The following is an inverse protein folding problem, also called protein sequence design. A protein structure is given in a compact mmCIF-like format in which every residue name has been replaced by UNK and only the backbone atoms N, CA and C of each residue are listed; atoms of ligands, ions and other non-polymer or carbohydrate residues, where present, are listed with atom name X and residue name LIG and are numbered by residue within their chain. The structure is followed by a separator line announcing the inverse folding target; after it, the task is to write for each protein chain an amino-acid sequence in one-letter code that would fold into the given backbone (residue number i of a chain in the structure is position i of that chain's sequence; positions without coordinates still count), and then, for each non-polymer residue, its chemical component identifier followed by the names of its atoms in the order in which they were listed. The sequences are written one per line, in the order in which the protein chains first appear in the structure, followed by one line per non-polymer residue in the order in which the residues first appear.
data_IF_183649733580
#
_entry.id   IF_183649733580
#
_cell.length_a   1.000
_cell.length_b   1.000
_cell.length_c   1.000
_cell.angle_alpha   90.00
_cell.angle_beta   90.00
_cell.angle_gamma   90.00
#
_symmetry.space_group_name_H-M   'P 1'
#
loop_
_entity.id
_entity.type
_entity.pdbx_description
1 polymer ?
#
# COMPACT_ATOMS: atom_id res chain seq x y z
N UNK A 1 7.31 0.30 -19.03
CA UNK A 1 7.59 -0.23 -17.64
C UNK A 1 8.55 -0.85 -17.12
N UNK A 2 9.84 -1.31 -16.42
CA UNK A 2 10.66 -1.67 -16.64
C UNK A 2 10.03 -3.54 -16.29
N UNK A 3 11.01 -4.31 -16.58
CA UNK A 3 10.59 -5.67 -16.69
C UNK A 3 10.90 -6.16 -15.21
N UNK A 4 10.11 -6.86 -14.66
CA UNK A 4 10.16 -7.89 -13.39
C UNK A 4 11.22 -8.11 -12.95
N UNK A 5 12.54 -8.75 -13.92
CA UNK A 5 13.35 -9.17 -13.94
C UNK A 5 14.73 -7.96 -13.86
N UNK A 6 14.29 -6.64 -14.28
CA UNK A 6 15.24 -5.68 -13.88
C UNK A 6 15.23 -4.82 -12.88
N UNK A 7 13.70 -4.79 -12.53
CA UNK A 7 12.99 -5.03 -10.84
C UNK A 7 14.21 -5.71 -9.77
N UNK A 8 13.94 -6.79 -9.46
CA UNK A 8 14.74 -7.76 -9.37
C UNK A 8 16.00 -7.72 -9.00
N UNK A 9 17.09 -7.46 -10.03
CA UNK A 9 18.17 -6.91 -10.48
C UNK A 9 18.33 -5.58 -9.77
N UNK A 10 17.64 -4.78 -10.09
CA UNK A 10 17.74 -3.42 -9.30
C UNK A 10 17.75 -3.78 -8.10
N UNK A 11 16.79 -4.54 -7.08
CA UNK A 11 16.80 -4.89 -5.79
C UNK A 11 18.07 -5.25 -5.49
N UNK A 12 17.96 -6.51 -5.98
CA UNK A 12 19.38 -7.48 -5.27
C UNK A 12 20.89 -6.28 -5.20
N UNK A 13 21.33 -5.37 -6.24
CA UNK A 13 22.41 -4.33 -6.24
C UNK A 13 21.43 -3.39 -4.70
N UNK A 14 20.94 -3.22 -4.48
CA UNK A 14 20.44 -2.16 -3.01
C UNK A 14 20.56 -3.56 -2.23
N UNK A 15 19.98 -4.17 -2.05
CA UNK A 15 20.55 -5.28 -1.05
C UNK A 15 22.11 -5.11 -0.72
N UNK A 16 22.84 -5.38 -1.91
CA UNK A 16 24.36 -5.37 -1.58
C UNK A 16 24.86 -4.12 -0.98
N UNK A 17 24.17 -2.66 -1.01
CA UNK A 17 24.05 -1.53 -0.78
C UNK A 17 23.99 -1.14 0.79
N UNK A 18 23.48 -2.35 1.57
CA UNK A 18 22.37 -2.45 2.40
C UNK A 18 21.30 -2.51 2.93
N UNK A 19 20.54 -1.99 1.65
CA UNK A 19 19.27 -2.64 2.01
C UNK A 19 18.69 -3.60 2.79
N UNK A 20 17.97 -3.80 3.51
CA UNK A 20 17.09 -5.12 4.27
C UNK A 20 16.50 -5.69 2.86
N UNK A 21 16.86 -7.14 3.43
CA UNK A 21 16.75 -8.10 1.96
C UNK A 21 15.09 -9.05 2.49
N UNK A 22 14.57 -7.97 2.35
CA UNK A 22 12.82 -8.05 2.65
C UNK A 22 12.19 -8.69 1.13
N UNK A 23 11.74 -9.87 1.21
CA UNK A 23 11.51 -10.36 0.09
C UNK A 23 9.88 -10.64 -0.11
N UNK A 24 9.25 -10.04 -1.02
CA UNK A 24 7.81 -10.36 -1.52
C UNK A 24 7.33 -11.65 -1.64
N UNK A 25 6.57 -12.21 -1.23
CA UNK A 25 5.85 -13.82 -1.33
C UNK A 25 5.07 -13.83 -1.89
N UNK A 26 3.32 -13.32 -1.52
CA UNK A 26 2.04 -13.19 -1.82
C UNK A 26 1.29 -11.92 -1.36
N UNK A 27 0.22 -12.12 -1.27
CA UNK A 27 -1.20 -11.38 -0.73
C UNK A 27 -2.22 -12.17 -0.27
N UNK A 28 -2.22 -11.46 0.71
CA UNK A 28 -3.90 -11.73 1.10
C UNK A 28 -4.69 -11.05 1.47
N UNK A 29 -6.17 -11.54 1.15
CA UNK A 29 -7.25 -10.89 1.56
C UNK A 29 -7.86 -10.92 2.82
N UNK A 30 -8.27 -10.05 3.95
CA UNK A 30 -8.44 -10.49 5.07
C UNK A 30 -10.44 -10.69 4.67
N UNK A 31 -10.80 -11.02 5.79
CA UNK A 31 -12.77 -11.14 5.44
C UNK A 31 -13.49 -10.26 5.31
N UNK A 32 -12.91 -8.92 5.71
CA UNK A 32 -13.54 -7.67 4.61
C UNK A 32 -12.68 -6.67 3.87
N UNK A 33 -12.16 -6.65 3.45
CA UNK A 33 -10.63 -6.00 2.17
C UNK A 33 -11.29 -4.86 1.98
N UNK A 34 -12.74 -4.80 1.68
CA UNK A 34 -13.55 -3.60 1.21
C UNK A 34 -14.48 -2.83 1.95
N UNK A 35 -14.13 -1.20 2.08
CA UNK A 35 -15.16 -0.77 2.71
C UNK A 35 -15.54 0.53 1.82
N UNK A 36 -17.17 0.74 2.23
CA UNK A 36 -17.58 1.51 0.97
C UNK A 36 -17.09 3.17 2.44
N UNK A 37 -16.79 4.39 0.83
CA UNK A 37 -16.80 5.80 1.55
C UNK A 37 -18.25 6.22 1.19
N UNK A 38 -18.94 6.53 2.08
CA UNK A 38 -19.88 6.92 1.59
C UNK A 38 -20.57 8.27 1.54
N UNK A 39 -19.33 9.12 1.86
CA UNK A 39 -19.55 10.44 1.83
C UNK A 39 -18.14 11.38 1.61
N UNK A 40 -18.32 12.44 1.31
CA UNK A 40 -16.83 13.83 1.14
C UNK A 40 -15.86 13.58 2.32
N UNK A 41 -16.34 13.16 3.14
CA UNK A 41 -15.84 13.82 4.77
C UNK A 41 -15.38 12.56 5.03
N UNK A 42 -16.05 11.46 4.59
CA UNK A 42 -15.31 9.96 5.09
C UNK A 42 -14.55 10.04 4.21
N UNK A 43 -13.75 10.21 2.72
CA UNK A 43 -13.11 10.68 2.11
C UNK A 43 -11.72 10.80 2.81
N UNK A 44 -12.31 11.97 3.31
CA UNK A 44 -11.11 13.00 3.67
C UNK A 44 -10.42 12.90 4.99
N UNK A 45 -11.51 11.89 5.96
CA UNK A 45 -10.89 11.23 6.83
C UNK A 45 -10.17 10.25 6.60
N UNK A 46 -10.41 9.17 5.96
CA UNK A 46 -9.51 7.96 4.56
C UNK A 46 -7.99 8.48 4.60
N UNK A 47 -7.74 9.65 3.59
CA UNK A 47 -6.73 9.91 3.12
C UNK A 47 -6.26 10.87 4.41
N UNK A 48 -6.59 11.34 5.50
CA UNK A 48 -6.08 11.69 6.21
C UNK A 48 -5.35 10.58 7.44
N UNK A 49 -6.17 9.58 7.05
CA UNK A 49 -5.52 8.17 8.17
C UNK A 49 -4.62 8.02 7.25
N UNK A 50 -4.77 7.40 5.77
CA UNK A 50 -3.28 6.89 5.14
C UNK A 50 -2.21 7.49 4.96
N UNK A 51 -2.21 8.82 4.23
CA UNK A 51 -1.28 9.87 5.22
C UNK A 51 -0.52 10.04 6.16
N UNK A 52 -1.47 10.11 7.34
CA UNK A 52 -0.96 10.11 8.82
C UNK A 52 -0.71 11.69 8.82
N UNK A 53 -2.25 12.52 8.51
CA UNK A 53 -2.25 14.16 8.30
C UNK A 53 -2.69 14.17 9.61
N UNK A 54 -3.17 15.50 9.48
CA UNK A 54 -4.04 16.16 10.44
C UNK A 54 -4.12 15.20 12.18
N UNK A 55 -5.74 14.91 12.52
CA UNK A 55 -5.80 14.33 13.35
C UNK A 55 -4.64 12.47 13.62
N UNK A 56 -4.56 12.60 12.59
CA UNK A 56 -3.51 11.21 12.46
C UNK A 56 -2.23 11.33 12.18
N UNK A 57 -1.78 12.92 12.45
CA UNK A 57 -0.38 12.80 12.07
C UNK A 57 0.56 12.04 13.72
N UNK A 58 -0.65 12.23 14.76
CA UNK A 58 0.21 11.88 15.85
C UNK A 58 0.84 9.94 16.06
N UNK A 59 0.13 9.55 14.70
CA UNK A 59 0.18 7.71 14.70
C UNK A 59 1.04 8.48 13.51
N UNK A 60 2.24 8.67 12.86
CA UNK A 60 3.52 9.24 12.33
C UNK A 60 4.54 8.63 12.95
N UNK A 61 4.63 7.48 12.86
CA UNK A 61 5.92 6.98 14.26
C UNK A 61 6.92 6.96 12.73
N UNK A 62 8.40 6.24 13.37
CA UNK A 62 9.63 6.18 12.78
C UNK A 62 9.49 5.41 11.62
N UNK A 63 8.27 4.64 11.32
CA UNK A 63 7.91 3.50 10.37
C UNK A 63 7.65 4.20 9.12
N UNK A 64 6.53 4.87 9.30
CA UNK A 64 6.27 5.93 8.41
C UNK A 64 6.69 6.06 7.35
N UNK A 65 8.42 6.79 7.60
CA UNK A 65 9.23 6.73 6.66
C UNK A 65 9.23 5.60 5.37
N UNK A 66 9.00 4.80 5.88
CA UNK A 66 8.97 3.60 4.59
C UNK A 66 7.83 3.28 4.00
N UNK A 67 6.58 4.25 4.26
CA UNK A 67 5.69 4.05 3.25
C UNK A 67 5.28 4.32 1.93
N UNK A 68 5.18 4.20 0.99
CA UNK A 68 5.13 4.86 -0.48
C UNK A 68 3.59 5.30 -0.55
N UNK A 69 3.53 6.34 -1.53
CA UNK A 69 2.09 7.05 -1.67
C UNK A 69 2.11 7.39 -2.85
N UNK A 70 0.98 7.15 -3.76
CA UNK A 70 0.99 7.57 -4.74
C UNK A 70 1.03 9.40 -4.93
N UNK A 71 1.18 10.16 -5.99
CA UNK A 71 1.80 11.16 -5.65
C UNK A 71 0.82 11.94 -7.19
N UNK A 72 0.25 12.78 -7.44
CA UNK A 72 -0.45 13.35 -8.49
C UNK A 72 0.75 14.35 -9.06
N UNK A 73 1.62 14.31 -10.23
CA UNK A 73 2.64 14.79 -10.94
C UNK A 73 1.71 15.71 -12.58
N UNK A 74 0.92 16.18 -12.21
CA UNK A 74 0.30 16.64 -13.53
C UNK A 74 -1.48 15.92 -13.80
N UNK A 75 -1.50 15.16 -14.46
CA UNK A 75 -2.36 13.89 -14.48
C UNK A 75 -1.62 12.70 -14.99
N UNK A 76 -0.48 11.94 -14.15
CA UNK A 76 0.29 11.36 -14.22
C UNK A 76 0.03 10.95 -12.57
N UNK A 77 -0.38 9.74 -12.68
CA UNK A 77 -0.03 8.86 -11.02
C UNK A 77 1.89 8.60 -10.90
N UNK A 78 3.03 9.27 -9.84
CA UNK A 78 3.83 8.16 -9.61
C UNK A 78 3.68 8.04 -8.14
N UNK A 79 4.59 7.60 -7.77
CA UNK A 79 4.84 6.78 -6.55
C UNK A 79 6.27 6.60 -5.79
N UNK A 80 6.05 7.00 -4.36
CA UNK A 80 7.71 7.83 -3.86
C UNK A 80 7.14 7.21 -2.54
N UNK A 81 8.36 6.87 -1.95
CA UNK A 81 8.32 6.87 -0.46
C UNK A 81 8.51 8.46 0.25
N UNK A 82 7.49 8.50 1.59
CA UNK A 82 7.69 9.81 1.67
C UNK A 82 7.73 9.93 3.12
N UNK A 83 9.12 10.57 3.77
CA UNK A 83 9.56 10.98 5.09
C UNK A 83 8.89 11.97 5.75
N UNK A 84 8.48 13.17 4.75
CA UNK A 84 8.25 14.03 5.61
C UNK A 84 6.77 14.34 5.73
N UNK A 85 6.44 14.99 7.04
CA UNK A 85 4.87 15.45 7.02
C UNK A 85 4.34 16.49 6.14
N UNK A 86 5.30 17.11 5.99
CA UNK A 86 5.31 18.47 5.06
C UNK A 86 4.78 17.49 3.35
N UNK A 87 5.60 17.08 2.85
CA UNK A 87 5.46 16.07 1.59
C UNK A 87 4.08 15.35 1.60
N UNK A 88 3.89 14.42 2.69
CA UNK A 88 2.38 13.83 3.16
C UNK A 88 1.01 14.82 2.92
N UNK A 89 1.63 16.06 3.52
CA UNK A 89 0.62 16.96 3.53
C UNK A 89 0.37 17.86 2.19
N UNK A 90 1.28 17.49 0.99
CA UNK A 90 1.42 17.81 -0.67
C UNK A 90 0.51 17.28 -1.35
N UNK A 91 0.80 15.69 -1.00
CA UNK A 91 -0.12 14.63 -1.27
C UNK A 91 -1.56 14.61 -1.25
N UNK A 92 -1.57 15.23 0.00
CA UNK A 92 -3.20 15.12 0.53
C UNK A 92 -3.74 16.55 -0.28
N UNK A 93 -3.22 17.61 -0.34
CA UNK A 93 -3.53 18.83 -1.07
C UNK A 93 -3.32 18.39 -2.76
N UNK A 94 -2.72 17.32 -2.85
CA UNK A 94 -2.91 16.98 -4.44
C UNK A 94 -3.70 16.07 -4.96
N UNK A 95 -3.64 15.30 -4.20
CA UNK A 95 -5.44 14.10 -4.30
C UNK A 95 -6.39 14.62 -4.13
N UNK A 96 -6.70 15.68 -3.15
CA UNK A 96 -7.62 16.36 -3.11
C UNK A 96 -8.40 17.16 -4.13
N UNK A 97 -7.11 17.55 -5.05
CA UNK A 97 -7.06 18.32 -6.19
C UNK A 97 -7.66 17.44 -7.51
N UNK A 98 -7.36 16.33 -7.68
CA UNK A 98 -7.22 15.08 -8.11
C UNK A 98 -8.80 14.82 -7.87
N UNK A 99 -9.45 14.57 -6.71
CA UNK A 99 -10.65 13.91 -7.17
C UNK A 99 -11.62 14.80 -7.02
N UNK A 100 -11.29 16.18 -7.47
CA UNK A 100 -12.42 17.15 -7.69
C UNK A 100 -12.25 16.93 -9.15
N UNK A 101 -11.70 16.44 -10.09
CA UNK A 101 -11.89 16.01 -11.12
C UNK A 101 -12.45 14.61 -11.60
N UNK A 102 -11.81 13.52 -11.04
CA UNK A 102 -12.46 12.55 -11.34
C UNK A 102 -14.06 12.07 -10.53
N UNK A 103 -14.14 13.06 -9.58
CA UNK A 103 -15.44 13.04 -8.70
C UNK A 103 -16.05 12.04 -8.58
N UNK A 104 -15.59 11.05 -7.26
CA UNK A 104 -15.75 9.78 -6.17
C UNK A 104 -17.49 9.74 -6.30
N UNK A 105 -18.44 9.34 -6.65
CA UNK A 105 -20.14 8.54 -6.24
C UNK A 105 -19.49 7.92 -5.06
N UNK A 106 -20.43 8.56 -4.14
CA UNK A 106 -20.09 8.39 -2.52
C UNK A 106 -21.89 7.33 -2.40
N UNK A 107 -22.71 6.86 -3.81
CA UNK A 107 -23.74 6.53 -3.51
C UNK A 107 -23.94 5.06 -3.80
N UNK A 108 -22.56 4.66 -3.09
CA UNK A 108 -21.93 2.61 -3.09
C UNK A 108 -21.46 2.46 -4.46
N UNK A 109 -20.33 3.84 -4.69
CA UNK A 109 -19.63 3.66 -5.94
C UNK A 109 -17.77 4.02 -5.71
N UNK A 110 -17.23 4.47 -4.35
CA UNK A 110 -16.19 4.69 -4.04
C UNK A 110 -15.49 3.71 -2.49
N UNK A 111 -14.84 2.89 -3.23
CA UNK A 111 -14.41 1.59 -2.10
C UNK A 111 -12.76 2.10 -1.55
N UNK A 112 -12.42 2.24 -0.02
CA UNK A 112 -11.04 1.64 0.01
C UNK A 112 -11.30 -0.47 0.40
N UNK A 113 -9.86 -0.18 -0.87
CA UNK A 113 -9.62 -1.99 -0.75
C UNK A 113 -8.16 -1.36 0.44
N UNK A 114 -7.97 -2.60 1.43
CA UNK A 114 -6.91 -2.90 2.21
C UNK A 114 -6.75 -4.80 1.88
N UNK A 115 -5.42 -4.68 0.96
CA UNK A 115 -4.80 -6.03 0.92
C UNK A 115 -3.40 -5.95 1.28
N UNK A 116 -3.37 -7.17 2.46
CA UNK A 116 -2.00 -7.83 2.91
C UNK A 116 -1.08 -7.87 1.86
N UNK A 117 -0.17 -7.74 1.60
CA UNK A 117 1.51 -8.09 1.64
C UNK A 117 2.09 -8.43 2.58
N UNK A 118 2.42 -9.60 2.13
CA UNK A 118 3.11 -10.92 2.76
C UNK A 118 4.82 -10.64 2.41
N UNK A 119 5.77 -10.83 3.40
CA UNK A 119 7.09 -10.54 2.82
C UNK A 119 7.43 -11.35 3.90
N UNK A 120 8.94 -12.28 3.45
CA UNK A 120 9.83 -12.51 4.42
C UNK A 120 11.20 -12.16 4.56
N UNK A 121 12.19 -12.56 5.44
CA UNK A 121 13.51 -12.51 5.92
C UNK A 121 14.05 -13.60 4.74
N UNK A 122 15.27 -13.17 4.47
CA UNK A 122 16.22 -14.58 4.21
C UNK A 122 16.54 -15.41 5.97
N UNK A 123 17.06 -16.60 5.64
CA UNK A 123 17.16 -17.20 6.65
C UNK A 123 18.35 -16.96 7.33
N UNK A 124 17.92 -16.56 8.77
CA UNK A 124 19.41 -16.01 9.51
C UNK A 124 19.15 -14.24 9.57
N UNK A 125 18.76 -13.70 8.61
CA UNK A 125 18.77 -12.25 8.49
C UNK A 125 17.88 -11.59 9.58
N UNK A 126 16.66 -12.39 10.06
CA UNK A 126 15.45 -11.51 11.12
C UNK A 126 16.15 -10.81 12.28
N UNK A 127 17.31 -11.69 12.85
CA UNK A 127 17.72 -11.24 14.28
C UNK A 127 18.27 -9.90 13.99
N UNK A 128 19.03 -9.59 12.78
CA UNK A 128 19.49 -8.18 12.68
C UNK A 128 18.71 -7.16 12.38
N UNK A 129 17.35 -7.06 11.80
CA UNK A 129 16.15 -6.53 11.61
C UNK A 129 15.27 -6.17 13.11
N UNK A 130 15.13 -7.20 14.08
CA UNK A 130 14.53 -7.13 14.85
C UNK A 130 14.65 -6.18 16.11
N UNK A 131 14.03 -5.15 16.54
CA UNK A 131 14.33 -4.60 17.99
C UNK A 131 13.66 -4.32 19.08
N UNK A 132 13.64 -4.45 19.74
CA UNK A 132 12.57 -4.30 20.98
C UNK A 132 12.55 -2.51 20.81
N UNK A 133 10.95 -2.04 21.05
CA UNK A 133 11.19 -0.91 21.55
C UNK A 133 10.06 -0.74 22.43
N UNK A 134 10.44 -0.32 23.98
CA UNK A 134 9.25 0.39 24.37
C UNK A 134 8.20 -1.19 24.86
N UNK A 135 9.52 -2.24 24.99
CA UNK A 135 8.80 -3.71 25.47
C UNK A 135 8.31 -4.33 24.57
N UNK A 136 7.78 -3.64 23.39
CA UNK A 136 7.65 -4.56 22.33
C UNK A 136 8.72 -5.13 20.47
N UNK A 137 8.49 -5.94 20.48
CA UNK A 137 9.30 -6.79 19.58
C UNK A 137 8.66 -5.69 18.04
N UNK A 138 9.94 -5.11 17.38
CA UNK A 138 9.26 -4.62 16.51
C UNK A 138 10.62 -4.70 15.11
N UNK A 139 10.22 -4.26 13.95
CA UNK A 139 11.40 -4.14 13.15
C UNK A 139 12.26 -2.98 12.21
N UNK A 140 13.59 -2.90 12.32
CA UNK A 140 13.70 -2.08 11.80
C UNK A 140 14.46 -2.31 10.31
N UNK A 141 13.47 -1.66 9.25
CA UNK A 141 13.88 -2.51 7.94
C UNK A 141 14.62 -0.63 6.97
N UNK A 142 15.97 -0.75 7.36
CA UNK A 142 16.30 -0.09 6.21
C UNK A 142 16.66 0.17 4.99
N UNK A 143 15.56 0.51 4.49
CA UNK A 143 15.90 0.21 2.78
C UNK A 143 15.85 1.73 2.19
N UNK A 144 16.68 1.29 0.74
CA UNK A 144 16.61 2.28 -0.01
C UNK A 144 15.24 2.97 -0.45
N UNK A 145 15.16 4.36 -1.32
CA UNK A 145 13.79 4.56 -2.41
C UNK A 145 13.45 3.63 -3.18
N UNK A 146 14.67 3.36 -3.85
CA UNK A 146 14.74 1.81 -5.33
C UNK A 146 13.94 0.85 -4.71
N UNK A 147 14.97 0.03 -3.37
CA UNK A 147 14.19 -0.95 -3.34
C UNK A 147 12.75 -1.11 -2.85
N UNK A 148 12.59 0.50 -1.76
CA UNK A 148 10.65 0.07 -1.38
C UNK A 148 9.95 0.26 -2.78
N UNK A 149 10.35 0.95 -3.83
CA UNK A 149 9.61 0.86 -5.10
C UNK A 149 9.38 -0.17 -5.85
N UNK A 150 10.60 -1.35 -5.78
CA UNK A 150 10.81 -2.31 -6.47
C UNK A 150 9.59 -3.61 -5.23
N UNK A 151 9.62 -3.19 -4.11
CA UNK A 151 8.31 -4.25 -3.30
C UNK A 151 7.22 -3.27 -3.37
N UNK A 152 7.09 -2.72 -3.50
CA UNK A 152 5.22 -2.02 -4.17
C UNK A 152 5.12 -2.59 -5.24
N UNK A 153 6.21 -2.30 -6.62
CA UNK A 153 5.72 -2.89 -7.77
C UNK A 153 5.67 -4.31 -7.69
N UNK A 154 6.07 -5.31 -6.80
CA UNK A 154 5.64 -6.67 -6.71
C UNK A 154 4.54 -7.23 -6.16
N UNK A 155 4.47 -6.04 -5.04
CA UNK A 155 2.80 -6.19 -4.39
C UNK A 155 1.78 -5.60 -5.28
N UNK A 156 1.88 -4.78 -6.32
CA UNK A 156 0.71 -4.47 -7.05
C UNK A 156 0.44 -5.07 -8.35
N UNK A 157 1.50 -5.59 -8.90
CA UNK A 157 1.88 -6.51 -10.03
C UNK A 157 1.08 -8.04 -9.81
N UNK A 158 1.54 -8.20 -8.61
CA UNK A 158 0.50 -9.90 -7.55
C UNK A 158 -0.62 -9.07 -7.52
N UNK A 159 -1.34 -7.99 -6.83
CA UNK A 159 -2.97 -7.64 -6.79
C UNK A 159 -3.54 -7.39 -8.37
N UNK A 160 -3.01 -7.26 -9.05
CA UNK A 160 -3.17 -7.35 -10.47
C UNK A 160 -3.19 -8.40 -11.25
N UNK A 161 -2.88 -9.52 -11.00
CA UNK A 161 -2.49 -10.62 -11.52
C UNK A 161 -3.97 -11.73 -10.60
N UNK A 162 -4.07 -11.47 -9.26
CA UNK A 162 -5.60 -12.53 -8.74
C UNK A 162 -6.50 -12.24 -9.55
N UNK A 163 -6.81 -11.75 -10.71
CA UNK A 163 -8.29 -11.58 -11.26
C UNK A 163 -7.97 -13.07 -12.70
N UNK A 164 -6.28 -13.28 -12.61
CA UNK A 164 -5.91 -14.62 -13.83
C UNK A 164 -5.77 -15.53 -13.11
N UNK A 165 -5.52 -15.60 -11.96
CA UNK A 165 -4.67 -16.91 -11.43
C UNK A 165 -4.96 -17.49 -10.24
N UNK A 166 -6.44 -17.11 -9.65
CA UNK A 166 -7.31 -18.58 -8.77
C UNK A 166 -8.62 -18.18 -8.09
N UNK A 167 -9.29 -19.29 -7.90
CA UNK A 167 -10.24 -19.27 -6.72
C UNK A 167 -9.62 -18.81 -5.33
N UNK A 168 -9.99 -17.15 -5.65
CA UNK A 168 -10.90 -16.50 -4.31
C UNK A 168 -11.62 -17.09 -4.06
N UNK A 169 -11.80 -17.37 -2.24
CA UNK A 169 -13.21 -17.99 -1.89
C UNK A 169 -13.74 -16.51 -1.83
N UNK A 170 -14.77 -16.39 -3.06
CA UNK A 170 -15.86 -15.90 -3.90
C UNK A 170 -17.03 -16.45 -2.82
N UNK A 171 -16.96 -17.57 -1.96
CA UNK A 171 -17.98 -17.47 -0.73
C UNK A 171 -17.79 -16.46 0.42
N UNK A 172 -18.26 -15.14 -0.08
CA UNK A 172 -18.63 -14.19 0.71
C UNK A 172 -18.41 -12.92 0.48
N UNK A 173 -17.86 -12.32 -0.93
CA UNK A 173 -17.69 -11.35 -1.21
C UNK A 173 -19.32 -11.31 -2.03
N UNK A 174 -19.89 -9.87 -2.06
CA UNK A 174 -20.95 -9.40 -2.69
C UNK A 174 -20.56 -9.04 -4.36
N UNK A 175 -21.36 -9.34 -5.45
CA UNK A 175 -21.70 -8.80 -7.01
C UNK A 175 -20.39 -7.54 -6.97
N UNK A 176 -20.34 -6.39 -5.89
CA UNK A 176 -19.55 -5.20 -6.45
C UNK A 176 -18.29 -5.39 -5.89
N UNK A 177 -17.60 -6.17 -4.69
CA UNK A 177 -16.62 -6.62 -4.10
C UNK A 177 -15.97 -7.35 -5.19
N UNK A 178 -16.40 -8.60 -5.87
CA UNK A 178 -15.89 -9.21 -7.22
C UNK A 178 -15.70 -8.40 -8.55
N UNK A 179 -16.48 -7.38 -8.64
CA UNK A 179 -16.13 -6.72 -9.67
C UNK A 179 -14.61 -6.03 -9.27
N UNK A 180 -14.62 -5.43 -8.02
CA UNK A 180 -13.16 -4.51 -7.69
C UNK A 180 -12.14 -5.34 -7.70
N UNK A 181 -12.72 -7.43 -7.31
CA UNK A 181 -11.32 -8.15 -7.12
C UNK A 181 -11.00 -8.44 -8.56
N UNK A 182 -11.81 -8.39 -9.70
CA UNK A 182 -11.69 -8.48 -11.21
C UNK A 182 -11.37 -7.38 -11.76
N UNK A 183 -10.93 -5.96 -10.91
CA UNK A 183 -11.22 -4.76 -11.56
C UNK A 183 -11.96 -4.53 -12.51
N UNK A 184 -12.95 -5.44 -12.79
CA UNK A 184 -14.21 -5.30 -13.63
C UNK A 184 -15.69 -3.92 -12.92
N UNK A 185 -15.35 -2.93 -13.67
CA UNK A 185 -16.67 -2.06 -13.52
C UNK A 185 -15.53 -0.70 -13.03
N UNK A 186 -14.37 -0.75 -12.26
CA UNK A 186 -13.31 -0.04 -11.77
C UNK A 186 -13.52 1.35 -12.98
N UNK A 187 -14.01 2.33 -12.49
CA UNK A 187 -13.78 3.08 -13.33
C UNK A 187 -12.21 4.24 -13.17
N UNK A 188 -11.56 4.81 -12.07
CA UNK A 188 -10.83 4.75 -11.87
C UNK A 188 -10.06 4.87 -10.44
N UNK A 189 -8.39 4.87 -10.23
CA UNK A 189 -8.04 4.42 -8.79
C UNK A 189 -7.77 6.28 -8.34
N UNK A 190 -8.41 6.42 -7.04
CA UNK A 190 -8.41 7.69 -6.58
C UNK A 190 -7.09 8.44 -5.87
N UNK A 191 -6.78 6.94 -5.31
CA UNK A 191 -5.14 7.23 -4.27
C UNK A 191 -4.91 5.70 -3.99
N UNK A 192 -3.27 5.35 -4.13
CA UNK A 192 -2.62 4.05 -3.48
C UNK A 192 -1.42 4.20 -2.69
N UNK A 193 -1.22 3.33 -1.79
CA UNK A 193 -0.26 3.14 -0.98
C UNK A 193 0.08 2.08 -0.34
N UNK A 194 1.17 1.62 0.12
CA UNK A 194 1.74 0.90 0.29
C UNK A 194 2.20 0.95 2.40
N UNK A 195 2.07 0.39 2.89
CA UNK A 195 2.13 1.07 4.37
C UNK A 195 2.75 -0.04 5.08
N UNK A 196 3.96 0.87 5.51
CA UNK A 196 4.76 -0.18 6.25
C UNK A 196 5.15 0.46 7.93
N UNK A 197 4.48 1.12 8.06
CA UNK A 197 4.39 1.48 9.21
C UNK A 197 2.98 0.98 10.12
N UNK A 198 2.46 0.15 9.55
CA UNK A 198 1.46 -0.35 10.20
C UNK A 198 1.82 -2.10 10.29
N UNK A 199 3.27 -2.14 9.75
CA UNK A 199 3.88 -3.84 10.02
C UNK A 199 3.21 -4.95 10.75
N UNK A 200 3.08 -5.93 10.53
CA UNK A 200 2.77 -6.91 11.48
C UNK A 200 3.64 -7.94 11.41
N UNK A 201 3.99 -8.72 12.38
CA UNK A 201 5.01 -10.18 12.28
C UNK A 201 3.41 -11.14 12.80
N UNK A 202 3.79 -12.47 12.34
CA UNK A 202 2.55 -13.82 12.15
C UNK A 202 3.46 -14.63 10.88
N UNK A 203 3.03 -15.80 11.99
CA UNK A 203 3.51 -16.91 10.93
C UNK A 203 4.77 -16.97 10.52
N UNK A 204 5.86 -16.35 11.37
CA UNK A 204 7.06 -16.02 10.24
C UNK A 204 7.28 -14.91 9.31
N UNK A 205 6.31 -14.55 9.13
CA UNK A 205 6.69 -13.62 8.29
C UNK A 205 5.96 -11.78 8.69
N UNK A 206 6.18 -11.07 7.44
CA UNK A 206 5.66 -9.49 8.03
C UNK A 206 4.95 -9.28 7.09
N UNK A 207 4.07 -8.22 7.25
CA UNK A 207 2.62 -8.02 6.78
C UNK A 207 2.80 -6.55 6.86
N UNK A 208 2.52 -5.65 5.25
CA UNK A 208 2.16 -4.20 5.37
C UNK A 208 0.79 -4.01 4.44
N UNK A 209 -0.14 -3.52 4.55
CA UNK A 209 -1.29 -3.32 3.86
C UNK A 209 -1.01 -2.24 2.61
N UNK A 210 -1.14 -2.98 1.58
CA UNK A 210 -1.77 -2.52 0.25
C UNK A 210 -3.25 -1.73 -0.04
N UNK A 211 -3.22 -0.41 0.17
CA UNK A 211 -4.27 0.23 0.18
C UNK A 211 -4.72 1.04 -1.22
N UNK A 212 -5.69 0.79 -1.58
CA UNK A 212 -6.22 1.25 -2.95
C UNK A 212 -7.87 2.11 -2.49
N UNK A 213 -8.14 3.41 -2.80
CA UNK A 213 -9.51 4.17 -3.12
C UNK A 213 -10.08 3.81 -4.46
N UNK A 214 -10.72 3.02 -4.88
CA UNK A 214 -11.39 2.91 -6.24
C UNK A 214 -12.96 3.85 -6.59
N UNK A 215 -12.75 4.22 -7.12
CA UNK A 215 -14.04 4.82 -7.77
C UNK A 215 -14.30 3.84 -8.88
N UNK A 216 -15.80 3.57 -8.93
CA UNK A 216 -16.61 2.56 -9.82
C UNK A 216 -17.40 3.24 -11.10
N UNK A 217 -17.40 2.80 -12.08
CA UNK A 217 -18.75 2.93 -12.35
C UNK A 217 -19.69 3.67 -12.79
#
# INVERSE_FOLDING_TARGET
MESMRDIDRAMEREIAKGSCPLRFVKIEFSDSPYQEIASREKLLEVLSYLLRTGDYGRFAGKGTGNNVYMDMKGREAAFKRTRSFIDRNNIFSAIRRYGKKIKPDFDGHTYLETVRCCFELPEGEREKYQVTYDGQETFVLPMSDKYILGLYTHCISARRAVPEDMDIPSTGFSEKERGIVSLEGVRDVLFQCLLFDTIKCGEGMLYADLCTIYCLK
#
